data_IF_014728407735
#
_entry.id   IF_014728407735
#
_cell.length_a   1.000
_cell.length_b   1.000
_cell.length_c   1.000
_cell.angle_alpha   90.00
_cell.angle_beta   90.00
_cell.angle_gamma   90.00
#
_symmetry.space_group_name_H-M   'P 1'
#
loop_
_entity.id
_entity.type
_entity.pdbx_description
1 polymer ?
#
# COMPACT_ATOMS: atom_id res chain seq x y z
N UNK A 1 -20.98 -85.58 67.90
CA UNK A 1 -20.68 -86.00 69.71
C UNK A 1 -19.82 -85.00 69.91
N UNK A 2 -19.92 -84.18 70.94
CA UNK A 2 -20.56 -83.79 71.81
C UNK A 2 -20.84 -82.37 72.48
N UNK A 3 -21.50 -81.35 71.86
CA UNK A 3 -22.93 -80.39 73.24
C UNK A 3 -22.67 -80.48 74.44
N UNK A 4 -23.22 -79.60 74.61
CA UNK A 4 -23.40 -79.03 76.11
C UNK A 4 -22.16 -77.88 77.06
N UNK A 5 -22.87 -76.77 77.11
CA UNK A 5 -23.81 -76.28 77.20
C UNK A 5 -23.89 -74.62 77.02
N UNK A 6 -24.50 -73.77 76.11
CA UNK A 6 -25.83 -73.33 76.69
C UNK A 6 -25.43 -72.34 77.95
N UNK A 7 -26.32 -70.78 77.51
CA UNK A 7 -25.40 -69.27 78.24
C UNK A 7 -24.30 -68.71 77.62
N UNK A 8 -24.51 -67.80 76.23
CA UNK A 8 -24.86 -67.09 76.54
C UNK A 8 -25.87 -66.42 74.87
N UNK A 9 -27.16 -67.62 75.01
CA UNK A 9 -28.05 -67.73 74.10
C UNK A 9 -29.29 -66.82 75.11
N UNK A 10 -29.36 -65.78 75.29
CA UNK A 10 -30.47 -65.49 76.65
C UNK A 10 -30.35 -63.56 76.67
N UNK A 11 -29.81 -62.86 75.48
CA UNK A 11 -30.57 -61.91 75.14
C UNK A 11 -30.63 -61.32 73.63
N UNK A 12 -31.11 -62.55 72.89
CA UNK A 12 -32.17 -62.73 71.74
C UNK A 12 -33.60 -62.46 72.58
N UNK A 13 -34.04 -62.69 73.28
CA UNK A 13 -35.27 -61.74 73.58
C UNK A 13 -35.90 -60.86 72.82
N UNK A 14 -36.94 -61.39 71.94
CA UNK A 14 -37.70 -60.66 70.96
C UNK A 14 -37.90 -59.34 71.15
N UNK A 15 -37.01 -58.41 70.92
CA UNK A 15 -37.90 -57.11 70.33
C UNK A 15 -37.88 -57.28 68.35
N UNK A 16 -39.24 -58.08 68.79
CA UNK A 16 -39.77 -57.41 67.33
C UNK A 16 -39.73 -56.22 67.48
N UNK A 17 -38.98 -55.41 66.62
CA UNK A 17 -38.79 -54.15 66.11
C UNK A 17 -39.93 -54.21 65.74
N UNK A 18 -41.49 -53.09 66.32
CA UNK A 18 -42.21 -52.59 65.90
C UNK A 18 -41.59 -51.29 65.34
N UNK A 19 -40.28 -51.14 64.68
CA UNK A 19 -40.06 -50.29 63.97
C UNK A 19 -41.31 -48.87 63.77
N UNK A 20 -41.25 -48.05 64.84
CA UNK A 20 -42.64 -47.31 64.55
C UNK A 20 -43.05 -46.86 63.17
N UNK A 21 -44.35 -47.35 62.99
CA UNK A 21 -44.72 -46.73 61.89
C UNK A 21 -44.46 -45.40 60.93
N UNK A 22 -43.54 -44.66 61.64
CA UNK A 22 -43.25 -43.41 61.34
C UNK A 22 -41.84 -43.56 60.98
N UNK A 23 -40.70 -44.37 61.14
CA UNK A 23 -39.32 -44.88 60.84
C UNK A 23 -39.75 -46.17 59.56
N UNK A 24 -40.45 -46.45 59.60
CA UNK A 24 -41.49 -47.49 57.72
C UNK A 24 -41.80 -46.09 56.94
N UNK A 25 -42.57 -45.10 57.72
CA UNK A 25 -42.96 -44.12 56.65
C UNK A 25 -41.17 -42.92 56.19
N UNK A 26 -40.50 -42.74 56.60
CA UNK A 26 -39.49 -42.59 56.46
C UNK A 26 -38.88 -43.28 55.43
N UNK A 27 -37.98 -44.76 56.00
CA UNK A 27 -37.83 -45.79 55.10
C UNK A 27 -38.37 -46.10 53.87
N UNK A 28 -39.79 -45.82 53.68
CA UNK A 28 -40.69 -46.45 52.21
C UNK A 28 -40.75 -44.51 51.28
N UNK A 29 -40.28 -43.66 52.04
CA UNK A 29 -40.39 -42.59 51.05
C UNK A 29 -39.20 -42.06 51.19
N UNK A 30 -38.27 -41.99 51.36
CA UNK A 30 -36.59 -41.72 51.32
C UNK A 30 -35.52 -42.49 50.24
N UNK A 31 -35.66 -43.82 50.73
CA UNK A 31 -34.80 -44.96 50.39
C UNK A 31 -34.27 -45.17 49.23
N UNK A 32 -34.34 -43.97 48.11
CA UNK A 32 -34.43 -43.72 46.49
C UNK A 32 -33.08 -43.49 46.49
N UNK A 33 -31.92 -42.77 46.90
CA UNK A 33 -30.47 -42.42 47.09
C UNK A 33 -29.50 -42.53 47.95
N UNK A 34 -28.31 -42.90 47.40
CA UNK A 34 -27.35 -42.81 48.62
C UNK A 34 -27.31 -41.87 49.92
N UNK A 35 -27.66 -40.36 49.65
CA UNK A 35 -27.78 -39.29 50.36
C UNK A 35 -29.27 -39.38 51.64
N UNK A 36 -29.92 -40.49 51.02
CA UNK A 36 -31.31 -40.47 51.61
C UNK A 36 -31.58 -41.58 52.26
N UNK A 37 -30.78 -42.62 51.54
CA UNK A 37 -30.68 -44.46 52.94
C UNK A 37 -29.70 -43.59 54.02
N UNK A 38 -28.34 -42.76 53.52
CA UNK A 38 -27.36 -42.47 54.78
C UNK A 38 -28.22 -41.90 56.02
N UNK A 39 -29.12 -40.48 55.22
CA UNK A 39 -30.22 -40.20 56.38
C UNK A 39 -31.79 -41.30 57.21
N UNK A 40 -31.81 -41.82 56.62
CA UNK A 40 -32.74 -42.52 57.14
C UNK A 40 -32.05 -43.23 58.34
N UNK A 41 -31.04 -44.05 57.80
CA UNK A 41 -29.99 -44.90 59.14
C UNK A 41 -29.97 -43.80 60.66
N UNK A 42 -29.08 -42.69 59.81
CA UNK A 42 -28.87 -41.73 61.20
C UNK A 42 -30.00 -41.47 62.07
N UNK A 43 -31.23 -41.16 60.87
CA UNK A 43 -32.48 -40.91 61.99
C UNK A 43 -33.51 -41.90 62.97
N UNK A 44 -32.50 -43.38 62.15
CA UNK A 44 -33.29 -44.25 62.67
C UNK A 44 -32.41 -44.54 64.32
N UNK A 45 -31.17 -44.44 63.89
CA UNK A 45 -30.47 -44.44 65.16
C UNK A 45 -30.65 -43.38 65.98
N UNK A 46 -30.98 -41.86 66.28
CA UNK A 46 -30.84 -41.00 66.67
C UNK A 46 -31.98 -40.99 67.61
N UNK A 47 -33.10 -41.88 66.64
CA UNK A 47 -34.70 -41.76 67.72
C UNK A 47 -34.55 -43.31 68.34
N UNK A 48 -33.90 -43.90 67.97
CA UNK A 48 -34.24 -45.21 68.89
C UNK A 48 -33.41 -44.97 70.02
N UNK A 49 -32.66 -44.08 69.92
CA UNK A 49 -31.92 -43.57 71.59
C UNK A 49 -32.26 -42.26 71.87
N UNK A 50 -33.62 -42.14 72.11
CA UNK A 50 -34.37 -41.43 72.71
C UNK A 50 -34.45 -40.15 72.86
N UNK A 51 -33.61 -39.82 71.96
CA UNK A 51 -32.91 -38.27 71.68
C UNK A 51 -33.69 -37.43 70.88
N UNK A 52 -35.39 -37.32 70.67
CA UNK A 52 -36.09 -36.95 69.65
C UNK A 52 -36.15 -35.43 68.83
N UNK A 53 -35.75 -34.92 70.01
CA UNK A 53 -36.00 -33.12 70.33
C UNK A 53 -34.48 -32.88 69.64
N UNK A 54 -33.47 -33.71 69.99
CA UNK A 54 -32.11 -33.22 68.82
C UNK A 54 -31.97 -33.48 67.86
N UNK A 55 -33.36 -34.43 67.00
CA UNK A 55 -33.60 -34.68 65.93
C UNK A 55 -33.44 -33.90 65.27
N UNK A 56 -35.00 -33.23 65.80
CA UNK A 56 -35.72 -32.20 65.10
C UNK A 56 -34.27 -30.52 65.08
N UNK A 57 -33.48 -30.56 66.06
CA UNK A 57 -32.68 -29.44 66.16
C UNK A 57 -31.42 -29.64 64.82
N UNK A 58 -31.20 -30.97 65.03
CA UNK A 58 -30.42 -31.18 64.12
C UNK A 58 -30.92 -31.05 62.47
N UNK A 59 -32.23 -31.82 62.22
CA UNK A 59 -32.56 -31.29 61.03
C UNK A 59 -33.01 -30.42 60.58
N UNK A 60 -33.74 -29.48 61.47
CA UNK A 60 -33.62 -28.03 61.23
C UNK A 60 -32.44 -27.07 60.87
N UNK A 61 -31.16 -27.18 61.64
CA UNK A 61 -29.87 -26.55 60.70
C UNK A 61 -29.94 -27.03 59.92
N UNK A 62 -29.94 -28.81 59.32
CA UNK A 62 -29.44 -28.88 58.26
C UNK A 62 -29.87 -28.30 57.11
N UNK A 63 -31.55 -28.36 56.93
CA UNK A 63 -32.50 -27.89 56.67
C UNK A 63 -31.95 -26.24 56.02
N UNK A 64 -31.68 -25.08 57.69
CA UNK A 64 -31.28 -24.03 57.47
C UNK A 64 -30.06 -24.09 56.75
N UNK A 65 -29.02 -25.18 56.95
CA UNK A 65 -27.74 -25.11 56.44
C UNK A 65 -27.69 -25.08 54.62
N UNK A 66 -28.60 -25.88 54.50
CA UNK A 66 -28.57 -26.56 52.93
C UNK A 66 -29.51 -25.04 52.07
N UNK A 67 -30.41 -24.85 52.82
CA UNK A 67 -31.12 -24.02 52.11
C UNK A 67 -30.04 -21.76 52.34
N UNK A 68 -29.16 -22.05 53.17
CA UNK A 68 -28.14 -20.74 53.21
C UNK A 68 -26.90 -21.22 51.96
N UNK A 69 -26.76 -23.13 51.78
CA UNK A 69 -26.18 -22.99 50.13
C UNK A 69 -26.52 -22.66 49.27
N UNK A 70 -27.92 -22.94 48.84
CA UNK A 70 -28.59 -22.83 47.95
C UNK A 70 -28.83 -21.30 47.44
N UNK A 71 -29.43 -20.63 48.48
CA UNK A 71 -28.91 -19.00 48.42
C UNK A 71 -28.18 -18.38 48.07
N UNK A 72 -26.81 -18.73 48.77
CA UNK A 72 -25.35 -18.47 48.43
C UNK A 72 -24.64 -18.97 47.16
N UNK A 73 -25.24 -19.99 46.11
CA UNK A 73 -24.66 -20.83 45.21
C UNK A 73 -26.04 -20.18 43.81
N UNK A 74 -27.05 -19.67 44.60
CA UNK A 74 -27.82 -18.82 43.10
C UNK A 74 -27.07 -17.59 43.30
N UNK A 75 -26.91 -16.89 44.02
CA UNK A 75 -26.30 -15.62 44.46
C UNK A 75 -24.96 -15.39 43.41
N UNK A 76 -23.87 -16.13 44.19
CA UNK A 76 -23.05 -16.23 43.14
C UNK A 76 -22.77 -16.97 41.73
N UNK A 77 -23.66 -17.82 41.14
CA UNK A 77 -24.25 -18.01 39.70
C UNK A 77 -24.70 -17.09 39.16
N UNK A 78 -25.56 -15.92 39.24
CA UNK A 78 -26.09 -14.90 39.01
C UNK A 78 -24.93 -14.06 38.71
N UNK A 79 -23.99 -13.61 39.86
CA UNK A 79 -22.69 -13.39 39.52
C UNK A 79 -22.20 -13.35 38.60
N UNK A 80 -21.72 -14.64 38.61
CA UNK A 80 -20.81 -15.24 37.42
C UNK A 80 -21.35 -14.96 36.14
N UNK A 81 -22.47 -15.46 35.80
CA UNK A 81 -23.51 -15.62 34.65
C UNK A 81 -23.75 -13.59 33.92
N UNK A 82 -23.67 -12.86 34.89
CA UNK A 82 -23.63 -11.49 34.53
C UNK A 82 -22.01 -11.28 34.14
N UNK A 83 -20.86 -11.77 34.63
CA UNK A 83 -19.83 -11.29 33.86
C UNK A 83 -19.21 -12.22 32.71
N UNK A 84 -20.28 -12.94 32.65
CA UNK A 84 -19.50 -14.04 31.32
C UNK A 84 -20.51 -13.33 30.26
N UNK A 85 -21.39 -12.81 30.69
CA UNK A 85 -22.57 -12.13 30.08
C UNK A 85 -21.64 -10.79 29.31
N UNK A 86 -21.57 -10.25 30.39
CA UNK A 86 -20.68 -8.90 30.09
C UNK A 86 -19.17 -9.24 28.84
N UNK A 87 -18.73 -10.11 29.49
CA UNK A 87 -17.50 -10.41 28.87
C UNK A 87 -17.82 -10.74 27.22
N UNK A 88 -18.92 -11.40 26.85
CA UNK A 88 -19.13 -11.55 25.23
C UNK A 88 -19.82 -10.48 24.98
N UNK A 89 -20.55 -9.78 25.46
CA UNK A 89 -20.94 -8.28 24.76
C UNK A 89 -19.52 -7.44 24.88
N UNK A 90 -18.73 -7.48 25.42
CA UNK A 90 -17.12 -6.43 25.17
C UNK A 90 -16.58 -7.46 24.17
N UNK A 91 -16.52 -8.69 23.64
CA UNK A 91 -15.82 -9.29 22.83
C UNK A 91 -16.73 -9.12 21.24
N UNK A 92 -17.89 -9.37 20.96
CA UNK A 92 -19.05 -9.24 20.49
C UNK A 92 -18.42 -7.39 19.58
N UNK A 93 -18.53 -6.48 20.82
CA UNK A 93 -18.30 -5.40 20.22
C UNK A 93 -16.94 -4.58 19.39
N UNK A 94 -15.93 -5.67 20.28
CA UNK A 94 -14.20 -5.54 19.87
C UNK A 94 -14.80 -6.21 18.68
N UNK A 95 -14.94 -7.21 17.89
CA UNK A 95 -15.19 -8.04 16.95
C UNK A 95 -16.12 -7.07 15.62
N UNK A 96 -16.77 -6.20 16.03
CA UNK A 96 -17.23 -5.15 14.94
C UNK A 96 -16.97 -4.29 14.68
N UNK A 97 -15.55 -3.70 15.96
CA UNK A 97 -15.03 -2.43 15.82
C UNK A 97 -13.81 -3.13 14.44
N UNK A 98 -13.19 -4.20 15.24
CA UNK A 98 -12.22 -4.42 14.41
C UNK A 98 -12.63 -5.11 12.71
N UNK A 99 -13.74 -5.49 12.63
CA UNK A 99 -14.65 -5.78 10.90
C UNK A 99 -14.49 -4.48 10.56
N UNK A 100 -15.18 -3.45 11.26
CA UNK A 100 -15.05 -1.80 10.43
C UNK A 100 -13.43 -1.34 10.46
N UNK A 101 -12.53 -1.63 11.25
CA UNK A 101 -11.21 -0.89 10.73
C UNK A 101 -10.38 -2.10 9.63
N UNK A 102 -11.20 -3.51 9.19
CA UNK A 102 -10.52 -4.10 7.98
C UNK A 102 -11.10 -3.25 6.99
N UNK A 103 -12.58 -2.96 6.87
CA UNK A 103 -13.04 -2.81 5.63
C UNK A 103 -12.36 -1.21 5.27
N UNK A 104 -12.20 -0.16 6.46
CA UNK A 104 -11.65 0.87 5.98
C UNK A 104 -10.10 0.87 5.79
N UNK A 105 -9.43 -0.34 6.29
CA UNK A 105 -7.98 -0.51 5.63
C UNK A 105 -7.97 -1.01 4.62
N UNK A 106 -8.96 -1.73 4.22
CA UNK A 106 -9.18 -2.39 2.76
C UNK A 106 -9.38 -1.35 1.70
N UNK A 107 -9.89 -0.46 1.97
CA UNK A 107 -10.73 0.71 1.32
C UNK A 107 -9.28 1.69 1.05
N UNK A 108 -8.21 1.85 1.63
CA UNK A 108 -7.37 2.70 2.03
C UNK A 108 -6.40 1.92 0.94
N UNK A 109 -6.33 0.91 1.28
CA UNK A 109 -5.39 -0.21 0.44
C UNK A 109 -5.82 0.14 -0.99
N UNK A 110 -6.92 0.07 -1.48
CA UNK A 110 -7.33 0.02 -2.88
C UNK A 110 -7.27 1.40 -3.10
N UNK A 111 -7.53 2.55 -2.56
CA UNK A 111 -6.88 3.96 -3.08
C UNK A 111 -5.63 4.70 -3.12
N UNK A 112 -4.52 3.70 -2.30
CA UNK A 112 -3.33 3.70 -2.60
C UNK A 112 -3.02 2.86 -3.26
N UNK A 113 -3.40 2.16 -3.61
CA UNK A 113 -3.21 1.08 -5.24
C UNK A 113 -3.42 1.40 -6.63
N UNK A 114 -4.40 2.37 -6.62
CA UNK A 114 -5.09 3.20 -7.52
C UNK A 114 -3.88 3.97 -8.24
N UNK A 115 -3.69 4.85 -6.80
CA UNK A 115 -2.30 6.06 -6.78
C UNK A 115 -1.11 5.71 -7.70
N UNK A 116 -1.06 4.45 -6.87
CA UNK A 116 0.51 4.10 -7.41
C UNK A 116 0.20 3.57 -9.00
N UNK A 117 -0.61 3.19 -9.56
CA UNK A 117 -1.18 2.83 -10.88
C UNK A 117 -1.01 4.24 -11.67
N UNK A 118 -1.48 5.17 -10.90
CA UNK A 118 -1.42 6.12 -12.01
C UNK A 118 -0.19 7.19 -11.80
N UNK A 119 0.37 7.10 -10.55
CA UNK A 119 1.81 7.89 -10.64
C UNK A 119 2.83 7.07 -11.29
N UNK A 120 2.60 5.35 -11.53
CA UNK A 120 3.66 4.43 -12.54
C UNK A 120 3.59 4.69 -13.88
N UNK A 121 1.93 4.94 -14.14
CA UNK A 121 1.56 5.70 -15.75
C UNK A 121 2.19 6.99 -16.11
N UNK A 122 2.15 7.99 -15.50
CA UNK A 122 2.69 9.31 -15.38
C UNK A 122 4.65 9.76 -15.37
N UNK A 123 5.08 8.69 -14.20
CA UNK A 123 6.41 8.22 -14.57
C UNK A 123 6.83 7.91 -15.94
N UNK A 124 6.33 6.65 -16.41
CA UNK A 124 6.44 5.91 -17.73
C UNK A 124 6.29 7.51 -18.56
N UNK A 125 5.27 7.95 -19.19
CA UNK A 125 5.13 9.31 -19.73
C UNK A 125 6.19 10.20 -19.54
N UNK A 126 6.33 10.96 -18.73
CA UNK A 126 7.29 11.88 -17.89
C UNK A 126 8.91 11.11 -18.46
N UNK A 127 9.20 10.34 -18.55
CA UNK A 127 10.49 9.68 -19.26
C UNK A 127 10.77 9.36 -20.10
N UNK A 128 9.47 9.24 -21.08
CA UNK A 128 9.71 8.94 -22.62
C UNK A 128 9.57 10.87 -22.91
N UNK A 129 8.60 11.48 -22.35
CA UNK A 129 8.81 13.13 -22.84
C UNK A 129 10.30 13.90 -22.99
N UNK A 130 11.02 12.94 -21.94
CA UNK A 130 12.54 13.41 -21.18
C UNK A 130 13.42 12.79 -22.51
N UNK A 131 13.02 11.89 -22.95
CA UNK A 131 13.80 11.09 -24.42
C UNK A 131 13.89 11.80 -25.55
N UNK A 132 12.07 12.17 -25.58
CA UNK A 132 11.58 12.87 -27.17
C UNK A 132 12.26 14.40 -27.05
N UNK A 133 12.02 15.43 -25.83
CA UNK A 133 13.24 16.29 -25.78
C UNK A 133 14.42 16.32 -26.08
N UNK A 134 15.18 15.29 -25.35
CA UNK A 134 16.51 14.92 -25.76
C UNK A 134 17.15 14.80 -27.34
N UNK A 135 16.07 13.47 -27.87
CA UNK A 135 16.31 13.63 -28.98
C UNK A 135 15.87 14.86 -30.13
N UNK A 136 14.91 15.54 -29.94
CA UNK A 136 14.50 16.96 -30.25
C UNK A 136 15.67 17.82 -30.19
N UNK A 137 16.58 18.03 -29.16
CA UNK A 137 18.03 18.67 -29.12
C UNK A 137 19.03 18.20 -29.66
N UNK A 138 19.13 17.33 -30.18
CA UNK A 138 20.42 16.25 -30.29
C UNK A 138 20.17 16.98 -32.38
N UNK A 139 18.53 16.69 -32.99
CA UNK A 139 18.52 17.17 -33.94
C UNK A 139 18.72 18.17 -34.49
N UNK A 140 18.17 19.42 -33.49
CA UNK A 140 18.51 20.78 -33.43
C UNK A 140 20.17 21.30 -33.68
N UNK A 141 20.74 20.42 -33.01
CA UNK A 141 22.02 20.64 -33.03
C UNK A 141 23.11 20.31 -34.33
N UNK A 142 22.21 18.78 -34.74
CA UNK A 142 23.02 18.58 -36.12
C UNK A 142 22.34 19.44 -37.12
N UNK A 143 20.82 19.81 -37.19
CA UNK A 143 20.72 20.53 -38.12
C UNK A 143 21.66 22.23 -38.50
N UNK A 144 21.73 22.46 -36.97
CA UNK A 144 22.74 24.15 -37.03
C UNK A 144 23.97 23.78 -37.55
N UNK A 145 24.61 22.67 -37.20
CA UNK A 145 25.74 22.22 -38.16
C UNK A 145 25.90 21.87 -38.97
N UNK A 146 24.81 21.27 -39.79
CA UNK A 146 24.35 20.96 -41.38
C UNK A 146 24.66 22.19 -41.89
N UNK A 147 23.61 23.43 -41.07
CA UNK A 147 23.61 24.53 -41.82
C UNK A 147 24.88 25.51 -41.79
N UNK A 148 25.43 25.38 -40.55
CA UNK A 148 27.04 26.36 -40.64
C UNK A 148 27.86 25.97 -41.72
N UNK A 149 28.44 24.26 -41.84
CA UNK A 149 29.01 23.93 -43.11
C UNK A 149 28.56 24.01 -44.10
N UNK A 150 27.29 24.23 -44.61
CA UNK A 150 27.05 24.48 -45.95
C UNK A 150 27.38 26.24 -46.01
N UNK A 151 26.90 26.91 -45.22
CA UNK A 151 27.17 28.39 -45.43
C UNK A 151 29.04 28.96 -45.09
N UNK A 152 29.78 28.09 -44.39
CA UNK A 152 30.95 28.00 -44.39
C UNK A 152 31.71 27.42 -45.78
N UNK A 153 31.24 26.61 -46.58
CA UNK A 153 31.30 26.17 -47.69
C UNK A 153 30.90 26.67 -49.23
N UNK A 154 29.88 27.79 -48.88
CA UNK A 154 29.48 28.76 -49.92
C UNK A 154 30.49 30.12 -49.99
N UNK A 155 30.59 30.44 -48.52
CA UNK A 155 31.31 31.93 -48.04
C UNK A 155 32.81 31.29 -48.76
N UNK A 156 33.72 30.67 -48.12
CA UNK A 156 35.10 30.18 -49.17
C UNK A 156 35.05 30.11 -50.15
N UNK A 157 33.60 29.51 -51.25
CA UNK A 157 33.82 29.40 -52.59
C UNK A 157 33.59 30.89 -53.44
N UNK A 158 32.42 31.94 -52.41
CA UNK A 158 32.78 33.42 -52.68
C UNK A 158 33.92 34.22 -52.42
N UNK A 159 34.44 33.85 -51.52
CA UNK A 159 35.98 34.57 -51.20
C UNK A 159 36.89 34.54 -52.34
N UNK A 160 37.06 32.80 -52.73
CA UNK A 160 38.20 33.01 -53.99
C UNK A 160 37.68 33.16 -55.08
N UNK A 161 36.04 33.32 -55.51
CA UNK A 161 35.88 33.88 -56.75
C UNK A 161 35.99 35.48 -56.99
N UNK A 162 35.56 36.34 -55.57
CA UNK A 162 35.78 37.72 -55.26
C UNK A 162 37.30 37.88 -55.13
N UNK A 163 38.58 37.10 -54.55
CA UNK A 163 39.66 37.40 -55.32
C UNK A 163 40.14 37.43 -56.22
N UNK A 164 39.47 36.15 -57.16
CA UNK A 164 40.23 36.31 -58.17
C UNK A 164 38.98 37.45 -59.60
N UNK A 165 38.12 37.82 -59.06
CA UNK A 165 37.54 39.16 -59.69
C UNK A 165 38.31 40.55 -59.39
N UNK A 166 38.65 40.22 -58.51
CA UNK A 166 39.35 42.07 -57.49
C UNK A 166 40.79 41.99 -58.38
N UNK A 167 41.47 40.84 -58.61
CA UNK A 167 42.52 41.13 -59.00
C UNK A 167 42.48 40.66 -60.77
N UNK A 168 41.57 40.73 -61.71
CA UNK A 168 41.04 40.61 -62.79
C UNK A 168 40.92 42.44 -63.33
N UNK A 169 40.07 42.47 -62.13
CA UNK A 169 39.57 44.13 -62.20
C UNK A 169 40.90 45.38 -61.66
N UNK A 170 41.41 45.16 -61.15
CA UNK A 170 42.64 45.55 -60.77
C UNK A 170 43.60 45.98 -61.93
N UNK A 171 43.95 44.62 -62.33
CA UNK A 171 44.87 44.41 -63.95
C UNK A 171 44.30 44.91 -65.22
N UNK A 172 42.99 45.00 -65.61
CA UNK A 172 42.27 45.50 -66.02
C UNK A 172 42.15 47.07 -66.21
N UNK A 173 42.17 47.32 -65.09
CA UNK A 173 41.86 49.24 -64.98
C UNK A 173 43.39 49.28 -64.73
N UNK A 174 44.23 48.91 -64.46
CA UNK A 174 45.56 49.71 -65.07
C UNK A 174 46.68 49.55 -66.20
N UNK A 175 45.74 48.07 -66.75
CA UNK A 175 45.95 48.22 -68.33
C UNK A 175 45.04 48.97 -69.59
N UNK A 176 44.33 49.38 -68.57
CA UNK A 176 42.93 50.50 -70.22
C UNK A 176 43.33 52.06 -69.37
N UNK A 177 43.73 52.19 -68.24
CA UNK A 177 43.41 53.48 -67.56
C UNK A 177 45.14 54.11 -67.47
N UNK A 178 45.90 52.91 -66.93
CA UNK A 178 47.32 54.08 -66.98
C UNK A 178 47.45 54.64 -68.64
N UNK A 179 47.78 55.87 -68.60
CA UNK A 179 47.50 56.93 -69.75
C UNK A 179 48.99 56.63 -70.48
N UNK A 180 49.57 55.74 -70.89
CA UNK A 180 50.59 55.46 -71.57
C UNK A 180 50.71 54.25 -72.40
N UNK A 181 49.61 55.01 -73.93
CA UNK A 181 50.13 54.24 -75.21
C UNK A 181 50.19 53.04 -75.52
N UNK A 182 49.66 51.88 -74.85
CA UNK A 182 50.19 50.59 -74.68
C UNK A 182 49.11 49.69 -74.09
N UNK A 183 47.86 49.46 -74.82
CA UNK A 183 46.93 48.19 -74.20
C UNK A 183 48.32 46.89 -73.90
N UNK A 184 47.98 46.60 -72.40
CA UNK A 184 48.12 45.19 -72.13
C UNK A 184 49.27 44.50 -73.38
N UNK A 185 50.73 44.21 -73.06
CA UNK A 185 51.34 43.41 -73.75
C UNK A 185 50.55 42.01 -74.58
N UNK A 186 50.55 41.79 -75.10
CA UNK A 186 49.69 40.21 -75.52
C UNK A 186 50.17 39.31 -74.67
N UNK A 187 51.37 39.22 -74.20
CA UNK A 187 52.18 38.15 -73.30
C UNK A 187 51.27 38.40 -71.82
N UNK A 188 50.94 39.69 -71.61
CA UNK A 188 50.09 39.56 -70.07
C UNK A 188 48.39 39.39 -70.18
N UNK A 189 47.76 39.71 -71.31
CA UNK A 189 46.74 39.39 -71.53
C UNK A 189 46.59 37.86 -71.35
N UNK A 190 47.63 36.64 -71.98
CA UNK A 190 47.09 35.66 -72.03
C UNK A 190 47.76 34.93 -70.92
N UNK A 191 48.37 35.52 -70.19
CA UNK A 191 48.89 35.07 -68.24
C UNK A 191 47.27 35.44 -68.17
N UNK A 192 46.82 36.80 -67.79
CA UNK A 192 45.81 36.56 -67.17
C UNK A 192 44.73 36.00 -67.29
N UNK A 193 44.83 35.66 -68.13
CA UNK A 193 43.78 34.41 -68.79
C UNK A 193 43.99 32.96 -68.71
N UNK A 194 44.76 32.78 -68.47
CA UNK A 194 45.31 31.21 -67.93
C UNK A 194 44.84 30.95 -66.58
N UNK A 195 45.84 32.03 -65.87
CA UNK A 195 45.24 32.03 -64.31
C UNK A 195 44.34 31.32 -64.00
N UNK A 196 42.96 32.72 -64.67
CA UNK A 196 41.50 32.61 -64.10
C UNK A 196 41.38 31.53 -65.22
N UNK A 197 41.49 30.82 -66.31
CA UNK A 197 41.04 29.21 -67.04
C UNK A 197 41.41 28.23 -65.37
N UNK A 198 42.59 28.50 -64.77
CA UNK A 198 42.69 27.84 -63.87
C UNK A 198 42.20 27.86 -62.58
N UNK A 199 41.81 28.62 -62.05
CA UNK A 199 41.23 29.01 -61.09
C UNK A 199 39.33 29.00 -61.23
N UNK A 200 39.18 28.99 -62.61
CA UNK A 200 37.63 29.27 -62.37
C UNK A 200 37.09 28.08 -63.18
N UNK A 201 38.39 27.61 -64.16
CA UNK A 201 38.10 26.50 -65.27
C UNK A 201 37.80 27.30 -66.82
N UNK A 202 37.80 26.52 -67.49
CA UNK A 202 37.97 27.19 -69.06
C UNK A 202 36.56 27.35 -69.57
N UNK A 203 35.39 27.08 -69.28
CA UNK A 203 34.01 27.52 -69.47
C UNK A 203 33.51 28.52 -68.52
N UNK A 204 34.12 29.12 -67.59
CA UNK A 204 33.64 30.22 -66.62
C UNK A 204 33.13 31.20 -67.78
N UNK A 205 31.99 31.76 -67.39
CA UNK A 205 31.64 33.08 -68.18
C UNK A 205 32.88 34.02 -67.89
N UNK A 206 33.21 34.78 -66.76
CA UNK A 206 34.18 35.25 -66.24
C UNK A 206 35.48 34.64 -67.43
N UNK A 207 36.19 33.63 -67.64
CA UNK A 207 36.98 33.36 -68.15
C UNK A 207 36.61 33.22 -69.89
N UNK A 208 35.56 33.39 -70.29
CA UNK A 208 34.88 33.81 -72.12
C UNK A 208 34.63 35.25 -71.96
N UNK A 209 34.38 36.01 -71.14
CA UNK A 209 34.34 37.33 -70.98
C UNK A 209 36.28 37.84 -71.12
N UNK A 210 36.92 37.63 -70.36
CA UNK A 210 38.50 37.56 -70.20
C UNK A 210 38.50 37.68 -71.67
N UNK A 211 38.67 36.32 -72.59
CA UNK A 211 39.12 35.55 -73.29
C UNK A 211 38.18 36.66 -74.62
N UNK A 212 36.82 37.26 -74.79
CA UNK A 212 36.67 37.92 -75.86
C UNK A 212 37.35 39.65 -75.27
N UNK A 213 37.78 40.34 -73.77
CA UNK A 213 37.95 41.56 -74.10
C UNK A 213 39.25 41.32 -74.24
N UNK A 214 39.85 40.28 -74.22
CA UNK A 214 41.36 40.06 -74.90
C UNK A 214 41.90 40.58 -76.20
N UNK A 215 40.57 40.37 -77.13
CA UNK A 215 40.66 40.74 -78.34
C UNK A 215 39.80 41.98 -79.36
N UNK A 216 39.81 42.60 -78.26
CA UNK A 216 38.71 44.24 -78.84
C UNK A 216 39.25 45.43 -78.30
N UNK A 217 38.77 46.29 -78.34
CA UNK A 217 39.44 47.72 -78.38
C UNK A 217 38.85 48.60 -76.64
N UNK A 218 39.48 49.76 -76.68
CA UNK A 218 39.31 50.33 -75.08
C UNK A 218 37.93 50.32 -74.57
N UNK A 219 37.06 50.30 -75.33
CA UNK A 219 35.76 50.42 -75.28
C UNK A 219 34.96 49.04 -74.91
N UNK A 220 35.46 48.07 -75.23
CA UNK A 220 35.35 46.47 -75.12
C UNK A 220 36.04 46.65 -73.42
N UNK A 221 36.79 46.86 -73.30
CA UNK A 221 37.37 46.58 -71.65
C UNK A 221 36.70 47.66 -70.74
N UNK A 222 36.54 48.67 -70.89
CA UNK A 222 35.77 49.43 -70.00
C UNK A 222 34.54 48.73 -69.86
N UNK A 223 33.54 47.72 -71.10
CA UNK A 223 32.64 47.04 -70.47
C UNK A 223 32.69 45.83 -70.11
N UNK A 224 33.83 45.77 -70.31
CA UNK A 224 34.32 44.17 -69.46
C UNK A 224 34.47 44.53 -67.83
N UNK A 225 35.22 45.97 -67.51
CA UNK A 225 35.20 46.41 -66.38
C UNK A 225 34.09 46.52 -65.34
N UNK A 226 33.22 47.36 -66.14
CA UNK A 226 32.38 47.62 -65.26
C UNK A 226 31.03 46.13 -65.00
N UNK A 227 30.95 45.47 -65.83
CA UNK A 227 30.55 44.02 -65.69
C UNK A 227 31.33 43.31 -64.41
N UNK A 228 32.75 43.28 -64.52
CA UNK A 228 33.03 42.62 -62.97
C UNK A 228 32.45 44.17 -62.11
N UNK A 229 33.06 44.92 -61.83
CA UNK A 229 32.35 45.83 -60.79
C UNK A 229 31.27 45.42 -60.35
N UNK A 230 30.10 45.14 -61.64
CA UNK A 230 28.57 44.90 -60.84
C UNK A 230 28.60 43.68 -60.33
N UNK A 231 29.11 42.57 -60.86
CA UNK A 231 29.45 41.41 -60.56
C UNK A 231 30.06 41.37 -58.91
N UNK A 232 31.07 42.01 -58.79
CA UNK A 232 32.12 42.18 -57.41
C UNK A 232 30.97 42.91 -56.41
N UNK A 233 30.10 43.48 -56.72
CA UNK A 233 29.14 44.46 -55.86
C UNK A 233 28.16 43.37 -55.52
N UNK A 234 27.59 42.80 -56.29
CA UNK A 234 26.51 41.90 -55.83
C UNK A 234 26.79 40.30 -55.14
N UNK A 235 28.14 40.33 -55.07
CA UNK A 235 28.80 39.21 -54.16
C UNK A 235 29.05 39.70 -53.20
N UNK A 236 29.41 40.90 -52.74
CA UNK A 236 29.81 41.48 -51.60
C UNK A 236 27.91 41.87 -51.05
N UNK A 237 27.34 42.68 -51.81
CA UNK A 237 25.22 42.93 -51.02
C UNK A 237 25.36 41.32 -50.51
N UNK A 238 25.19 40.35 -51.37
CA UNK A 238 24.83 38.85 -51.49
C UNK A 238 25.70 38.47 -50.07
N UNK A 239 27.19 38.52 -49.51
CA UNK A 239 27.49 38.21 -48.21
C UNK A 239 27.42 38.90 -47.11
N UNK A 240 27.20 40.31 -47.25
CA UNK A 240 26.01 41.10 -46.10
C UNK A 240 24.66 40.23 -46.12
N UNK A 241 24.06 40.04 -47.33
CA UNK A 241 22.52 39.43 -47.00
C UNK A 241 22.90 37.73 -46.04
N UNK A 242 23.69 37.53 -46.56
CA UNK A 242 23.65 36.24 -45.24
C UNK A 242 24.53 36.25 -44.21
N UNK A 243 25.20 37.21 -43.75
CA UNK A 243 25.74 37.15 -42.01
C UNK A 243 24.44 37.98 -41.73
N UNK A 244 23.73 38.54 -42.06
CA UNK A 244 22.38 38.95 -41.70
C UNK A 244 21.89 37.61 -41.09
N UNK A 245 21.53 37.01 -42.17
CA UNK A 245 20.54 35.52 -42.39
C UNK A 245 21.07 34.88 -41.04
N UNK A 246 22.69 34.95 -40.86
CA UNK A 246 23.27 33.95 -39.90
C UNK A 246 22.67 33.63 -38.63
N UNK A 247 22.84 35.65 -38.28
CA UNK A 247 22.40 36.18 -37.19
C UNK A 247 21.25 35.79 -36.72
N UNK A 248 20.02 35.88 -37.63
CA UNK A 248 19.10 35.34 -37.31
C UNK A 248 18.93 33.83 -37.16
N UNK A 249 19.37 33.16 -37.88
CA UNK A 249 19.53 31.31 -37.47
C UNK A 249 20.23 31.68 -36.24
N UNK A 250 21.44 32.29 -36.01
CA UNK A 250 22.13 31.90 -34.54
C UNK A 250 20.33 32.10 -33.18
N UNK A 251 19.99 33.58 -33.16
CA UNK A 251 19.03 33.87 -32.46
C UNK A 251 18.13 32.96 -32.43
N UNK A 252 17.57 32.32 -33.41
CA UNK A 252 16.88 31.43 -33.34
C UNK A 252 17.04 30.15 -33.10
N UNK A 253 18.11 29.60 -33.37
CA UNK A 253 18.99 28.42 -32.58
C UNK A 253 18.53 28.49 -31.09
N UNK A 254 19.39 29.32 -30.70
CA UNK A 254 19.89 30.26 -29.37
C UNK A 254 18.21 30.07 -28.54
N UNK A 255 17.24 30.35 -28.91
CA UNK A 255 15.81 30.58 -28.81
C UNK A 255 15.60 29.11 -28.34
N UNK A 256 15.56 28.17 -29.62
CA UNK A 256 15.27 26.73 -28.94
C UNK A 256 15.84 25.81 -28.42
N UNK A 257 16.89 25.69 -28.44
CA UNK A 257 17.86 25.49 -26.99
C UNK A 257 17.38 25.82 -25.47
N UNK A 258 17.03 27.29 -25.74
CA UNK A 258 16.83 27.41 -24.46
C UNK A 258 15.11 27.00 -24.00
N UNK A 259 14.69 27.24 -24.93
CA UNK A 259 13.11 26.35 -25.00
C UNK A 259 13.01 24.95 -24.29
N UNK A 260 14.58 24.36 -25.37
CA UNK A 260 14.47 22.75 -24.41
C UNK A 260 15.35 22.67 -23.10
N UNK A 261 15.90 23.38 -22.79
CA UNK A 261 16.38 23.58 -21.75
C UNK A 261 15.49 23.42 -20.55
N UNK A 262 14.34 24.54 -20.87
CA UNK A 262 13.59 24.77 -19.38
C UNK A 262 12.51 23.62 -19.88
N UNK A 263 11.98 23.28 -20.63
CA UNK A 263 11.22 22.25 -20.84
C UNK A 263 11.87 20.81 -20.09
N UNK A 264 12.85 20.24 -20.31
CA UNK A 264 13.66 19.56 -19.42
C UNK A 264 14.02 19.71 -17.70
N UNK A 265 14.14 20.51 -18.16
CA UNK A 265 14.45 21.29 -16.27
C UNK A 265 13.23 21.36 -15.71
N UNK A 266 11.89 21.62 -15.94
CA UNK A 266 10.54 20.80 -15.71
C UNK A 266 10.19 19.86 -15.98
N UNK A 267 10.30 18.75 -16.97
CA UNK A 267 10.15 17.40 -16.76
C UNK A 267 10.99 16.45 -15.78
N UNK A 268 12.38 17.04 -15.50
CA UNK A 268 12.73 16.34 -14.71
C UNK A 268 12.34 16.33 -13.48
N UNK A 269 12.19 17.44 -12.79
CA UNK A 269 11.39 17.68 -11.62
C UNK A 269 10.35 17.53 -11.12
N UNK A 270 9.19 17.21 -12.62
CA UNK A 270 8.52 16.23 -12.45
C UNK A 270 8.68 14.83 -12.29
N UNK A 271 9.61 14.45 -13.05
CA UNK A 271 9.97 13.15 -13.04
C UNK A 271 10.27 12.48 -11.03
N UNK A 272 11.31 13.60 -10.77
CA UNK A 272 11.91 13.11 -9.61
C UNK A 272 10.64 13.43 -8.22
N UNK A 273 9.76 14.28 -8.54
CA UNK A 273 8.56 13.95 -7.61
C UNK A 273 7.79 13.03 -7.69
N UNK A 274 7.13 12.95 -8.94
CA UNK A 274 6.83 11.29 -9.48
C UNK A 274 7.42 10.13 -8.92
N UNK A 275 8.38 10.31 -8.73
CA UNK A 275 9.35 9.12 -8.62
C UNK A 275 9.29 9.22 -6.92
N UNK A 276 9.44 10.27 -6.46
CA UNK A 276 9.23 10.05 -4.80
C UNK A 276 8.09 10.23 -4.19
N UNK A 277 6.97 10.73 -4.63
CA UNK A 277 6.07 10.35 -4.94
C UNK A 277 5.52 8.74 -4.72
N UNK A 278 5.66 7.95 -6.00
CA UNK A 278 5.71 6.75 -6.25
C UNK A 278 6.20 5.70 -4.72
N UNK A 279 7.47 6.16 -4.49
CA UNK A 279 7.84 5.31 -3.58
C UNK A 279 7.63 5.27 -1.85
N UNK A 280 7.08 6.89 -1.62
CA UNK A 280 6.19 6.98 -0.51
C UNK A 280 4.54 5.97 -0.75
N UNK A 281 4.05 6.29 -1.53
CA UNK A 281 2.49 5.51 -1.81
C UNK A 281 3.13 3.84 -1.63
N UNK A 282 4.51 3.49 -2.46
CA UNK A 282 4.75 2.15 -1.81
C UNK A 282 5.34 1.50 -0.77
N UNK A 283 5.92 2.31 0.04
CA UNK A 283 5.75 2.62 1.37
C UNK A 283 4.68 2.12 2.72
N UNK A 284 3.69 3.18 1.91
CA UNK A 284 2.01 3.32 2.64
C UNK A 284 1.37 2.02 2.42
N UNK A 285 1.49 1.74 0.90
CA UNK A 285 1.15 0.07 0.23
C UNK A 285 1.56 -0.94 1.43
N UNK A 286 2.72 -0.97 2.06
CA UNK A 286 3.08 -1.77 2.78
C UNK A 286 2.90 -1.71 3.73
N UNK A 287 2.62 -0.61 4.88
CA UNK A 287 2.32 -0.16 6.05
C UNK A 287 0.71 -0.57 6.13
N UNK A 288 0.24 -0.55 5.69
CA UNK A 288 -1.63 -0.32 5.19
C UNK A 288 -1.85 -2.01 5.17
N UNK A 289 -0.73 -2.73 4.60
CA UNK A 289 -1.09 -4.47 3.99
C UNK A 289 -0.67 -4.68 5.55
N UNK A 290 0.40 -4.84 6.08
CA UNK A 290 0.48 -4.79 7.50
C UNK A 290 -0.16 -4.93 8.63
N UNK A 291 -0.62 -3.98 8.99
CA UNK A 291 -1.91 -3.30 9.68
C UNK A 291 -3.17 -3.95 9.27
N UNK A 292 -3.50 -4.47 8.34
CA UNK A 292 -4.55 -5.01 7.54
C UNK A 292 -4.07 -6.34 8.48
N UNK A 293 -3.09 -7.60 8.28
CA UNK A 293 -2.49 -8.71 8.40
C UNK A 293 -2.76 -8.65 9.52
N UNK A 294 -2.62 -7.96 10.76
CA UNK A 294 -2.66 -8.00 12.36
C UNK A 294 -3.81 -7.79 12.79
N UNK A 295 -4.83 -6.49 12.09
CA UNK A 295 -6.35 -6.75 12.11
C UNK A 295 -6.80 -8.12 12.31
N UNK A 296 -6.77 -8.77 10.58
CA UNK A 296 -7.04 -10.37 10.45
C UNK A 296 -6.69 -11.34 11.78
N UNK A 297 -5.43 -11.02 12.41
CA UNK A 297 -5.37 -11.95 13.41
C UNK A 297 -5.96 -11.48 14.62
N UNK A 298 -6.10 -10.32 14.93
CA UNK A 298 -6.84 -9.68 16.30
C UNK A 298 -8.33 -10.37 16.09
N UNK A 299 -8.87 -10.39 14.73
CA UNK A 299 -10.32 -10.64 14.39
C UNK A 299 -10.37 -12.05 14.91
N UNK A 300 -9.54 -13.24 14.15
CA UNK A 300 -9.63 -14.35 14.59
C UNK A 300 -9.64 -14.88 15.88
N UNK A 301 -8.58 -14.03 16.28
CA UNK A 301 -8.25 -14.63 18.42
C UNK A 301 -9.16 -14.11 19.11
N UNK A 302 -10.20 -13.03 18.25
CA UNK A 302 -11.40 -12.67 19.31
C UNK A 302 -12.32 -13.60 18.87
N UNK A 303 -12.44 -13.98 17.58
CA UNK A 303 -13.69 -15.10 17.84
C UNK A 303 -13.42 -16.16 18.38
N UNK A 304 -12.48 -16.54 18.44
CA UNK A 304 -11.38 -18.03 19.37
C UNK A 304 -12.48 -17.34 20.85
N UNK A 305 -11.47 -16.31 21.33
CA UNK A 305 -11.98 -16.08 22.91
C UNK A 305 -13.31 -15.85 23.26
N UNK A 306 -14.05 -15.42 21.75
CA UNK A 306 -15.99 -15.16 22.12
C UNK A 306 -16.16 -16.61 22.06
N UNK A 307 -16.07 -17.56 21.46
CA UNK A 307 -16.14 -18.77 21.05
C UNK A 307 -15.62 -19.72 22.35
N UNK A 308 -14.89 -19.84 23.17
CA UNK A 308 -14.23 -20.26 24.79
C UNK A 308 -15.03 -19.92 25.73
N UNK A 309 -15.23 -18.63 25.58
CA UNK A 309 -16.10 -17.67 26.56
C UNK A 309 -17.36 -18.58 26.85
N UNK A 310 -18.21 -18.87 25.42
CA UNK A 310 -19.39 -18.82 25.37
C UNK A 310 -20.00 -20.72 26.06
N UNK A 311 -18.88 -21.44 25.38
CA UNK A 311 -18.33 -22.72 26.09
C UNK A 311 -18.25 -22.83 27.34
N UNK A 312 -17.32 -21.91 28.04
CA UNK A 312 -17.31 -21.93 29.28
C UNK A 312 -18.57 -21.74 30.08
N UNK A 313 -19.48 -20.83 29.71
CA UNK A 313 -20.22 -20.04 30.15
C UNK A 313 -21.07 -21.34 30.18
N UNK A 314 -21.59 -22.20 29.07
CA UNK A 314 -22.63 -23.42 29.27
C UNK A 314 -22.22 -24.52 30.46
N UNK A 315 -20.74 -24.58 30.13
CA UNK A 315 -20.13 -25.29 30.79
C UNK A 315 -20.36 -25.19 32.09
N UNK A 316 -20.35 -23.96 32.48
CA UNK A 316 -20.67 -23.32 34.34
C UNK A 316 -22.08 -23.45 34.73
N UNK A 317 -22.96 -23.29 33.38
CA UNK A 317 -24.53 -22.75 33.80
C UNK A 317 -25.07 -24.31 33.75
N UNK A 318 -24.43 -25.46 33.03
CA UNK A 318 -25.03 -27.09 33.00
C UNK A 318 -24.18 -27.22 34.55
N UNK A 319 -23.53 -27.23 34.98
CA UNK A 319 -22.90 -27.51 36.27
C UNK A 319 -23.67 -27.46 37.54
N UNK A 320 -23.61 -26.58 37.19
CA UNK A 320 -24.43 -25.04 38.56
C UNK A 320 -25.71 -26.32 38.56
N UNK A 321 -26.78 -26.04 37.45
CA UNK A 321 -28.07 -26.53 37.49
C UNK A 321 -27.75 -28.38 37.95
N UNK A 322 -27.24 -29.15 37.87
CA UNK A 322 -26.69 -30.12 38.36
C UNK A 322 -26.60 -29.85 39.60
N UNK A 323 -25.70 -29.45 40.09
CA UNK A 323 -25.82 -28.97 41.39
C UNK A 323 -27.15 -28.84 42.27
N UNK A 324 -27.71 -27.89 41.61
CA UNK A 324 -28.55 -27.21 42.08
C UNK A 324 -29.64 -28.07 42.21
N UNK A 325 -29.73 -28.77 40.88
CA UNK A 325 -31.07 -30.11 41.16
C UNK A 325 -30.67 -31.34 42.73
N UNK A 326 -29.43 -31.33 42.88
CA UNK A 326 -29.11 -32.39 43.97
C UNK A 326 -29.23 -31.68 45.04
N UNK A 327 -28.79 -30.28 45.14
CA UNK A 327 -29.34 -29.59 46.51
C UNK A 327 -30.43 -29.57 47.12
N UNK A 328 -31.40 -29.23 45.52
CA UNK A 328 -33.29 -29.22 45.96
C UNK A 328 -33.79 -30.86 46.59
N UNK A 329 -33.48 -31.13 45.79
CA UNK A 329 -33.37 -32.98 46.51
C UNK A 329 -33.09 -33.61 47.74
N UNK A 330 -31.72 -32.70 47.90
CA UNK A 330 -31.73 -32.94 49.46
C UNK A 330 -32.51 -32.21 50.48
N UNK A 331 -32.82 -31.06 50.50
CA UNK A 331 -33.72 -30.19 51.11
C UNK A 331 -35.04 -30.97 51.15
N UNK A 332 -35.31 -31.15 49.59
CA UNK A 332 -36.84 -31.68 50.17
C UNK A 332 -37.03 -33.24 51.08
N UNK A 333 -35.56 -33.87 51.27
CA UNK A 333 -35.22 -34.85 51.75
C UNK A 333 -35.57 -35.05 53.21
N UNK A 334 -34.88 -33.99 53.28
CA UNK A 334 -35.04 -33.36 54.93
C UNK A 334 -36.13 -33.02 54.91
N UNK A 335 -36.84 -31.84 54.50
CA UNK A 335 -38.38 -31.49 55.10
C UNK A 335 -39.23 -32.77 54.99
N UNK A 336 -39.33 -33.39 54.77
CA UNK A 336 -39.67 -34.87 54.26
C UNK A 336 -39.38 -35.33 55.58
N UNK A 337 -38.41 -35.50 55.67
CA UNK A 337 -38.24 -36.51 56.74
C UNK A 337 -38.58 -35.71 58.67
N UNK A 338 -38.40 -34.40 58.56
CA UNK A 338 -38.45 -33.50 59.38
C UNK A 338 -40.12 -33.10 59.85
N UNK A 339 -40.85 -33.72 58.29
CA UNK A 339 -42.45 -33.47 58.66
C UNK A 339 -42.60 -34.93 59.38
N UNK A 340 -42.34 -35.84 58.49
CA UNK A 340 -42.92 -37.38 59.10
C UNK A 340 -42.70 -37.39 60.35
N UNK A 341 -41.44 -37.19 61.12
CA UNK A 341 -41.19 -37.34 62.38
C UNK A 341 -41.97 -36.34 63.48
N UNK A 342 -42.73 -34.84 62.80
CA UNK A 342 -42.92 -34.17 63.59
C UNK A 342 -44.42 -34.58 63.49
N UNK A 343 -44.99 -34.97 62.72
CA UNK A 343 -46.26 -35.76 62.50
C UNK A 343 -47.14 -37.03 63.35
N UNK A 344 -45.55 -37.33 63.45
CA UNK A 344 -45.38 -38.87 64.72
C UNK A 344 -44.77 -38.42 65.50
N UNK A 345 -44.93 -37.13 66.30
CA UNK A 345 -43.89 -36.87 67.80
C UNK A 345 -44.50 -37.92 68.98
N UNK A 346 -45.75 -37.38 69.35
CA UNK A 346 -46.02 -38.26 70.46
C UNK A 346 -46.27 -39.53 70.37
N UNK A 347 -45.74 -40.67 69.21
CA UNK A 347 -45.81 -41.97 68.80
C UNK A 347 -44.54 -42.69 69.41
N UNK A 348 -43.45 -41.32 69.26
CA UNK A 348 -41.91 -41.57 69.34
C UNK A 348 -41.44 -41.36 70.45
N UNK A 349 -42.12 -40.38 71.01
CA UNK A 349 -42.17 -39.76 72.65
C UNK A 349 -42.05 -40.61 74.24
N UNK A 350 -43.07 -41.90 73.11
CA UNK A 350 -43.58 -42.79 74.26
C UNK A 350 -42.76 -44.16 73.96
#
# INVERSE_FOLDING_TARGET
MSQKSLIVLLLVTIAIATSSPALQQLRNKLESNEYNSQLVDMLELSVQGGQLDRVFELLQKMIDDITGQINSANLEHASRMAAFQQSIEQLENNLTSLQNEVQTTNRKIGEITQSISTLSSTSVSVKKQLETINQREEQIRDNRAKEIQSVETKQTAAQKILGTLEEIHDRLVKGVLSNQGSFLEETEKQEIIKKVKQELGNKHPLVLLLDLSAKFDEVTARKAIELIEQIIASIKDGQQFSEQNQIAAEQNFNSLINEVQILREKLGQDNQKTTSNLKNKQNDLKIAQRRNKQLDQNQNNTKQLLETTRVQKDLYDSNFRSNANKREGQLNSLKTAFQILRDNEQALKK
#
